data_IF_969062490460
#
_entry.id   IF_969062490460
#
_cell.length_a   1.000
_cell.length_b   1.000
_cell.length_c   1.000
_cell.angle_alpha   90.00
_cell.angle_beta   90.00
_cell.angle_gamma   90.00
#
_symmetry.space_group_name_H-M   'P 1'
#
loop_
_entity.id
_entity.type
_entity.pdbx_description
1 polymer ?
#
# COMPACT_ATOMS: atom_id res chain seq x y z
N UNK A 1 20.56 -25.78 -62.98
CA UNK A 1 19.96 -26.40 -62.17
C UNK A 1 19.78 -25.83 -60.60
N UNK A 2 18.58 -25.44 -60.04
CA UNK A 2 17.82 -25.00 -59.03
C UNK A 2 18.24 -25.63 -57.68
N UNK A 3 19.18 -24.58 -56.92
CA UNK A 3 19.67 -25.72 -55.53
C UNK A 3 18.43 -25.49 -54.35
N UNK A 4 17.79 -26.51 -54.21
CA UNK A 4 16.99 -26.29 -53.01
C UNK A 4 17.35 -25.70 -51.96
N UNK A 5 16.66 -24.64 -51.63
CA UNK A 5 16.95 -24.06 -50.06
C UNK A 5 16.08 -25.23 -48.71
N UNK A 6 17.05 -25.51 -47.54
CA UNK A 6 16.14 -25.71 -46.72
C UNK A 6 14.70 -25.08 -46.08
N UNK A 7 13.78 -26.49 -46.44
CA UNK A 7 12.27 -25.72 -46.03
C UNK A 7 12.34 -25.61 -44.82
N UNK A 8 11.84 -24.47 -44.24
CA UNK A 8 11.20 -24.06 -42.96
C UNK A 8 10.26 -25.20 -42.16
N UNK A 9 10.19 -24.61 -40.89
CA UNK A 9 9.65 -25.61 -39.94
C UNK A 9 8.01 -25.43 -40.20
N UNK A 10 7.45 -24.07 -40.55
CA UNK A 10 6.35 -23.49 -41.09
C UNK A 10 5.67 -24.17 -42.22
N UNK A 11 6.75 -24.45 -43.28
CA UNK A 11 6.61 -24.83 -44.77
C UNK A 11 6.10 -26.30 -44.23
N UNK A 12 7.42 -26.92 -43.67
CA UNK A 12 7.45 -28.22 -43.89
C UNK A 12 5.72 -28.82 -42.83
N UNK A 13 5.26 -27.83 -41.78
CA UNK A 13 4.57 -28.31 -41.49
C UNK A 13 2.83 -28.13 -41.92
N UNK A 14 3.07 -26.98 -42.88
CA UNK A 14 1.58 -26.91 -43.85
C UNK A 14 1.62 -27.99 -44.38
N UNK A 15 2.97 -28.50 -45.42
CA UNK A 15 3.15 -29.92 -46.34
C UNK A 15 2.31 -30.90 -45.88
N UNK A 16 2.93 -30.99 -44.54
CA UNK A 16 1.87 -32.34 -43.34
C UNK A 16 1.02 -32.00 -42.82
N UNK A 17 0.17 -30.99 -42.55
CA UNK A 17 -1.02 -30.45 -42.46
C UNK A 17 -0.97 -30.53 -40.94
N UNK A 18 0.21 -30.37 -40.25
CA UNK A 18 0.41 -30.59 -38.66
C UNK A 18 0.57 -29.00 -37.78
N UNK A 19 -0.36 -29.04 -36.94
CA UNK A 19 -0.49 -27.67 -35.59
C UNK A 19 0.98 -27.67 -35.06
N UNK A 20 1.12 -26.38 -35.15
CA UNK A 20 2.63 -26.44 -34.24
C UNK A 20 2.18 -26.74 -32.62
N UNK A 21 3.02 -27.55 -32.23
CA UNK A 21 2.48 -27.80 -30.46
C UNK A 21 2.93 -26.91 -29.68
N UNK A 22 1.83 -26.69 -29.29
CA UNK A 22 1.04 -25.34 -28.01
C UNK A 22 1.48 -25.93 -26.65
N UNK A 23 2.23 -25.89 -25.56
CA UNK A 23 1.99 -26.34 -24.24
C UNK A 23 0.88 -25.58 -23.51
N UNK A 24 0.16 -26.40 -23.01
CA UNK A 24 -1.24 -25.62 -22.11
C UNK A 24 -1.24 -25.02 -21.31
N UNK A 25 0.52 -25.37 -20.26
CA UNK A 25 0.47 -24.53 -19.27
C UNK A 25 1.31 -22.82 -19.47
N UNK A 26 1.98 -23.18 -20.44
CA UNK A 26 2.63 -22.15 -21.05
C UNK A 26 1.42 -20.68 -21.87
N UNK A 27 0.10 -20.80 -21.87
CA UNK A 27 -0.56 -20.18 -22.59
C UNK A 27 -0.80 -19.14 -21.18
N UNK A 28 -0.71 -17.77 -21.45
CA UNK A 28 -1.19 -17.27 -20.88
C UNK A 28 -3.15 -17.39 -19.81
N UNK A 29 -2.93 -17.24 -18.95
CA UNK A 29 -4.38 -17.14 -17.88
C UNK A 29 -4.66 -16.08 -17.54
N UNK A 30 -5.76 -15.53 -17.01
CA UNK A 30 -6.36 -15.17 -16.33
C UNK A 30 -6.12 -15.31 -15.01
N UNK A 31 -5.50 -14.86 -13.86
CA UNK A 31 -5.65 -15.28 -12.75
C UNK A 31 -6.63 -14.84 -11.74
N UNK A 32 -7.19 -14.75 -11.27
CA UNK A 32 -8.34 -14.89 -9.90
C UNK A 32 -7.87 -15.10 -8.92
N UNK A 33 -7.20 -13.89 -8.15
CA UNK A 33 -6.67 -14.10 -6.79
C UNK A 33 -7.85 -13.70 -6.03
N UNK A 34 -7.63 -14.47 -4.58
CA UNK A 34 -8.82 -14.19 -3.82
C UNK A 34 -8.50 -12.91 -2.80
N UNK A 35 -9.21 -12.32 -2.06
CA UNK A 35 -8.87 -11.17 -1.15
C UNK A 35 -8.18 -12.28 -0.16
N UNK A 36 -6.88 -11.90 0.29
CA UNK A 36 -6.01 -12.40 1.36
C UNK A 36 -6.00 -11.68 2.81
N UNK A 37 -6.74 -12.34 3.24
CA UNK A 37 -7.25 -12.15 4.93
C UNK A 37 -6.32 -12.74 5.67
N UNK A 38 -5.37 -12.03 6.00
CA UNK A 38 -4.46 -12.35 7.47
C UNK A 38 -4.70 -12.96 9.35
N UNK A 39 -4.03 -14.21 9.41
CA UNK A 39 -4.74 -14.38 10.88
C UNK A 39 -4.55 -13.24 11.45
N UNK A 40 -5.46 -12.90 12.89
CA UNK A 40 -5.15 -11.92 13.76
C UNK A 40 -3.86 -12.35 14.57
N UNK A 41 -2.94 -11.18 15.26
CA UNK A 41 -2.10 -11.54 16.01
C UNK A 41 -2.45 -12.00 17.14
N UNK A 42 -1.67 -13.35 17.54
CA UNK A 42 -1.72 -13.94 18.86
C UNK A 42 -0.55 -13.79 19.82
N UNK A 43 -1.17 -13.32 20.81
CA UNK A 43 0.03 -13.12 22.00
C UNK A 43 0.30 -14.33 22.34
N UNK A 44 1.70 -14.89 22.75
CA UNK A 44 1.74 -16.06 23.47
C UNK A 44 1.22 -15.79 25.23
N UNK A 45 0.08 -16.20 25.64
CA UNK A 45 -0.06 -16.42 27.22
C UNK A 45 0.89 -16.22 28.14
N UNK A 46 2.12 -16.74 27.97
CA UNK A 46 3.36 -16.13 29.27
C UNK A 46 3.66 -14.87 28.85
N UNK A 47 3.53 -14.54 27.75
CA UNK A 47 4.20 -12.92 27.18
C UNK A 47 2.84 -12.17 27.78
N UNK A 48 1.75 -12.68 27.43
CA UNK A 48 0.87 -11.69 28.68
C UNK A 48 0.72 -11.67 29.65
N UNK A 49 0.81 -12.32 30.10
CA UNK A 49 1.26 -12.15 31.87
C UNK A 49 2.53 -11.34 32.35
N UNK A 50 3.38 -11.65 31.83
CA UNK A 50 4.38 -10.56 31.80
C UNK A 50 4.27 -9.31 31.82
N UNK A 51 3.82 -8.52 31.14
CA UNK A 51 3.32 -7.19 30.03
C UNK A 51 2.78 -6.86 31.25
N UNK A 52 3.19 -5.41 31.51
CA UNK A 52 2.71 -4.05 32.53
C UNK A 52 1.18 -4.10 32.35
N UNK A 53 0.69 -3.43 32.98
CA UNK A 53 -0.91 -3.48 33.19
C UNK A 53 -1.73 -2.18 32.30
N UNK A 54 -0.38 -1.25 31.73
CA UNK A 54 -1.22 -0.62 30.80
C UNK A 54 -1.15 -1.16 29.57
N UNK A 55 0.00 -2.15 28.97
CA UNK A 55 -0.14 -2.23 27.77
C UNK A 55 -0.24 -4.10 27.86
N UNK A 56 -1.32 -4.57 28.46
CA UNK A 56 -1.86 -5.79 28.81
C UNK A 56 -3.12 -5.69 28.09
N UNK A 57 -3.60 -6.87 27.08
CA UNK A 57 -4.50 -6.24 26.50
C UNK A 57 -6.26 -7.14 27.06
N UNK A 58 -7.00 -6.18 27.40
CA UNK A 58 -8.08 -6.40 27.97
C UNK A 58 -8.93 -7.07 27.54
N UNK A 59 -9.03 -8.20 27.00
CA UNK A 59 -9.72 -9.15 26.14
C UNK A 59 -10.78 -10.03 26.72
N UNK A 60 -12.21 -9.31 27.16
CA UNK A 60 -12.94 -10.48 27.62
C UNK A 60 -13.09 -11.92 27.00
N UNK A 61 -13.13 -12.95 27.88
CA UNK A 61 -13.16 -14.08 27.22
C UNK A 61 -14.55 -14.38 27.05
N UNK A 62 -14.91 -15.37 25.45
CA UNK A 62 -16.20 -15.57 24.96
C UNK A 62 -17.22 -16.13 26.43
N UNK A 63 -18.31 -15.63 26.77
CA UNK A 63 -19.65 -16.17 27.65
C UNK A 63 -19.55 -18.50 27.53
N UNK A 64 -19.49 -18.98 28.57
CA UNK A 64 -19.33 -19.80 27.71
C UNK A 64 -21.53 -20.26 27.79
N UNK A 65 -21.03 -20.90 26.57
CA UNK A 65 -22.94 -21.65 26.03
C UNK A 65 -23.85 -22.61 27.22
N UNK A 66 -23.04 -23.28 28.03
CA UNK A 66 -23.63 -23.84 29.01
C UNK A 66 -23.85 -23.08 30.40
N UNK A 67 -23.34 -21.92 30.07
CA UNK A 67 -23.79 -21.42 31.90
C UNK A 67 -24.48 -19.87 30.79
N UNK A 68 -25.72 -19.99 30.45
CA UNK A 68 -26.49 -18.87 30.48
C UNK A 68 -26.40 -17.57 31.46
N UNK A 69 -26.70 -16.57 31.47
CA UNK A 69 -26.93 -15.53 32.41
C UNK A 69 -28.28 -15.33 32.20
N UNK A 70 -29.15 -14.69 33.61
CA UNK A 70 -30.53 -15.28 33.72
C UNK A 70 -31.36 -14.47 32.65
N UNK A 71 -30.61 -12.94 32.11
CA UNK A 71 -31.01 -12.41 30.67
C UNK A 71 -31.20 -12.93 29.84
N UNK A 72 -30.17 -13.94 29.47
CA UNK A 72 -30.54 -14.92 28.43
C UNK A 72 -31.67 -16.19 28.53
N UNK A 73 -32.12 -16.76 29.79
CA UNK A 73 -32.82 -17.56 30.25
C UNK A 73 -34.25 -17.14 29.92
N UNK A 74 -34.14 -15.80 30.38
CA UNK A 74 -35.66 -15.16 30.39
C UNK A 74 -36.05 -15.19 28.90
N UNK A 75 -37.19 -15.10 28.74
CA UNK A 75 -37.89 -14.96 26.66
C UNK A 75 -38.21 -13.72 27.14
N UNK A 76 -36.72 -13.28 25.91
CA UNK A 76 -36.83 -12.38 24.93
C UNK A 76 -38.08 -11.85 23.94
N UNK A 77 -38.20 -10.67 23.91
CA UNK A 77 -39.21 -10.70 23.18
C UNK A 77 -39.35 -11.14 21.46
N UNK A 78 -39.70 -12.22 21.16
CA UNK A 78 -39.63 -13.06 20.35
C UNK A 78 -40.23 -12.51 19.05
N UNK A 79 -39.58 -11.54 18.12
CA UNK A 79 -40.14 -10.88 17.13
C UNK A 79 -40.77 -11.61 16.21
N UNK A 80 -41.56 -10.91 15.64
CA UNK A 80 -43.00 -11.00 14.86
C UNK A 80 -42.09 -11.47 13.55
N UNK A 81 -42.63 -12.00 12.34
CA UNK A 81 -42.00 -12.21 11.36
C UNK A 81 -41.77 -10.92 10.67
N UNK A 82 -42.84 -9.95 10.25
CA UNK A 82 -42.72 -8.80 9.91
C UNK A 82 -41.47 -7.77 10.62
N UNK A 83 -41.09 -8.13 12.06
CA UNK A 83 -40.38 -6.92 12.50
C UNK A 83 -38.60 -7.96 12.22
N UNK A 84 -38.59 -9.45 12.00
CA UNK A 84 -37.66 -9.68 11.18
C UNK A 84 -37.25 -9.70 10.48
N UNK A 85 -37.98 -9.25 9.03
CA UNK A 85 -38.06 -8.76 7.53
C UNK A 85 -37.87 -7.53 7.72
N UNK A 86 -38.31 -6.70 8.64
CA UNK A 86 -37.47 -5.14 9.08
C UNK A 86 -35.70 -5.21 9.35
N UNK A 87 -35.66 -5.72 10.36
CA UNK A 87 -34.65 -5.63 11.00
C UNK A 87 -33.64 -6.16 9.88
N UNK A 88 -33.60 -7.37 9.17
CA UNK A 88 -32.67 -7.76 8.05
C UNK A 88 -32.61 -6.95 7.23
N UNK A 89 -33.49 -6.45 6.68
CA UNK A 89 -33.26 -5.20 5.68
C UNK A 89 -32.68 -4.24 6.04
N UNK A 90 -32.76 -3.55 7.24
CA UNK A 90 -31.93 -2.41 8.13
C UNK A 90 -30.72 -3.20 7.99
N UNK A 91 -30.47 -4.11 8.57
CA UNK A 91 -29.34 -4.64 8.34
C UNK A 91 -28.20 -4.81 6.98
N UNK A 92 -28.71 -5.47 6.24
CA UNK A 92 -28.68 -5.15 4.80
C UNK A 92 -28.38 -4.24 4.12
N UNK A 93 -28.98 -3.15 4.57
CA UNK A 93 -28.95 -1.18 4.10
C UNK A 93 -27.73 -0.77 4.90
N UNK A 94 -27.16 -1.28 6.09
CA UNK A 94 -26.50 -0.77 6.96
C UNK A 94 -24.85 -1.29 6.07
N UNK A 95 -25.22 -2.63 5.69
CA UNK A 95 -23.51 -3.17 4.59
C UNK A 95 -23.47 -2.44 3.56
N UNK A 96 -24.60 -1.76 2.78
CA UNK A 96 -24.23 -1.47 1.99
C UNK A 96 -23.68 -0.23 1.93
N UNK A 97 -24.24 0.38 2.81
CA UNK A 97 -23.76 1.67 3.34
C UNK A 97 -22.12 1.64 3.52
N UNK A 98 -21.87 0.47 4.09
CA UNK A 98 -20.58 0.91 4.83
C UNK A 98 -19.36 0.26 3.71
N UNK A 99 -19.95 -0.28 2.65
CA UNK A 99 -19.08 -0.97 1.67
C UNK A 99 -19.00 0.37 0.38
N UNK A 100 -20.02 0.99 0.56
CA UNK A 100 -19.81 2.27 -0.72
C UNK A 100 -18.87 3.21 0.09
N UNK A 101 -19.02 3.29 1.59
CA UNK A 101 -17.84 4.42 2.50
C UNK A 101 -16.79 3.93 1.90
N UNK A 102 -16.35 2.87 2.20
CA UNK A 102 -14.69 2.50 1.88
C UNK A 102 -14.11 2.23 0.52
N UNK A 103 -15.44 1.81 -0.22
CA UNK A 103 -14.65 2.14 -1.53
C UNK A 103 -14.32 3.37 -2.17
N UNK A 104 -15.74 4.54 -1.52
CA UNK A 104 -14.92 6.12 -1.56
C UNK A 104 -14.24 6.42 -1.06
N UNK A 105 -13.54 5.94 0.31
CA UNK A 105 -11.96 6.26 0.84
C UNK A 105 -11.31 5.45 0.16
N UNK A 106 -11.12 4.41 -0.42
CA UNK A 106 -10.04 3.93 -1.28
C UNK A 106 -9.92 4.55 -2.30
N UNK A 107 -11.01 4.91 -3.09
CA UNK A 107 -10.80 5.89 -4.44
C UNK A 107 -10.08 7.38 -4.49
N UNK A 108 -10.41 7.86 -3.08
CA UNK A 108 -9.78 9.07 -2.54
C UNK A 108 -8.50 8.94 -2.36
N UNK A 109 -8.24 8.25 -1.43
CA UNK A 109 -6.98 7.68 -1.04
C UNK A 109 -5.85 7.81 -2.42
N UNK A 110 -6.50 7.15 -3.34
CA UNK A 110 -5.63 6.84 -4.57
C UNK A 110 -5.34 8.09 -5.43
N UNK A 111 -6.74 9.04 -5.25
CA UNK A 111 -6.29 10.22 -5.89
C UNK A 111 -5.71 11.11 -5.02
N UNK A 112 -5.25 11.10 -4.01
CA UNK A 112 -4.69 12.01 -3.00
C UNK A 112 -3.30 11.56 -3.58
N UNK A 113 -2.72 10.16 -2.98
CA UNK A 113 -1.55 9.46 -3.26
C UNK A 113 -0.86 9.96 -4.41
N UNK A 114 -1.96 9.93 -5.87
CA UNK A 114 -1.43 10.50 -7.09
C UNK A 114 -1.36 11.87 -7.28
N UNK A 115 -1.59 12.93 -6.43
CA UNK A 115 -1.37 13.98 -6.23
C UNK A 115 -0.25 14.27 -5.62
N UNK A 116 -0.28 13.51 -4.42
CA UNK A 116 0.90 14.12 -3.29
C UNK A 116 2.31 13.93 -4.35
N UNK A 117 2.78 12.54 -5.31
CA UNK A 117 3.68 12.30 -6.52
C UNK A 117 3.97 13.02 -6.82
N UNK A 118 2.67 13.73 -7.69
CA UNK A 118 3.04 14.68 -8.43
C UNK A 118 3.45 16.24 -7.95
N UNK A 119 2.90 16.35 -6.92
CA UNK A 119 3.26 17.66 -6.34
C UNK A 119 5.21 17.90 -5.57
N UNK A 120 5.50 16.16 -5.06
CA UNK A 120 6.45 16.13 -4.75
C UNK A 120 7.54 16.15 -6.19
N UNK A 121 7.02 15.78 -7.01
CA UNK A 121 7.93 15.91 -8.53
C UNK A 121 7.84 17.32 -8.96
N UNK A 122 6.89 18.04 -9.09
CA UNK A 122 6.96 19.51 -8.77
C UNK A 122 7.68 20.57 -7.87
N UNK A 123 7.59 19.96 -6.59
CA UNK A 123 8.66 20.51 -5.70
C UNK A 123 10.36 19.94 -5.87
N UNK A 124 10.19 18.90 -6.46
CA UNK A 124 11.42 18.43 -6.71
C UNK A 124 12.32 19.40 -7.99
N UNK A 125 11.50 19.64 -8.74
CA UNK A 125 12.09 20.09 -10.09
C UNK A 125 12.22 21.70 -9.60
N UNK A 126 11.01 22.53 -8.80
CA UNK A 126 11.24 23.67 -8.16
C UNK A 126 12.17 24.21 -7.71
N UNK A 127 12.99 23.03 -6.58
CA UNK A 127 14.13 23.16 -5.52
C UNK A 127 15.00 23.37 -6.16
N UNK A 128 15.30 22.35 -7.51
CA UNK A 128 16.06 22.18 -8.62
C UNK A 128 16.49 23.45 -9.19
N UNK A 129 15.44 23.72 -9.73
CA UNK A 129 15.24 25.40 -10.49
C UNK A 129 15.96 26.23 -9.44
N UNK A 130 15.66 26.94 -8.64
CA UNK A 130 15.84 27.46 -6.99
C UNK A 130 17.21 27.44 -7.03
N UNK A 131 17.80 26.13 -6.63
CA UNK A 131 19.38 25.60 -6.55
C UNK A 131 20.28 26.27 -7.69
N UNK A 132 19.75 25.70 -8.81
CA UNK A 132 20.49 26.31 -10.10
C UNK A 132 20.88 28.33 -9.96
N UNK A 133 19.44 28.49 -9.63
CA UNK A 133 19.54 30.32 -9.91
C UNK A 133 20.27 30.53 -8.84
N UNK A 134 19.97 30.09 -7.84
CA UNK A 134 21.13 30.38 -6.28
C UNK A 134 22.68 30.33 -6.81
N UNK A 135 22.75 29.32 -7.56
CA UNK A 135 24.54 29.05 -7.71
C UNK A 135 24.79 29.84 -9.29
N UNK A 136 23.77 30.61 -9.77
CA UNK A 136 24.47 31.35 -10.96
C UNK A 136 24.03 32.95 -10.13
N UNK A 137 23.46 32.99 -9.26
CA UNK A 137 23.20 34.33 -8.64
C UNK A 137 24.50 34.40 -7.64
N UNK A 138 24.81 33.59 -6.96
CA UNK A 138 26.61 33.56 -6.24
C UNK A 138 27.25 33.62 -7.35
N UNK A 139 27.50 32.87 -8.47
CA UNK A 139 28.50 33.02 -9.36
C UNK A 139 28.73 34.51 -9.80
N UNK A 140 27.59 35.30 -10.50
CA UNK A 140 27.40 36.75 -11.19
C UNK A 140 28.08 37.30 -9.61
N UNK A 141 27.58 37.22 -8.68
CA UNK A 141 27.50 38.64 -7.50
C UNK A 141 29.24 38.00 -7.24
N UNK A 142 29.64 36.76 -7.03
CA UNK A 142 31.41 36.94 -7.32
C UNK A 142 32.05 37.28 -8.72
N UNK A 143 31.86 37.33 -9.32
CA UNK A 143 32.29 38.12 -10.19
C UNK A 143 32.15 39.62 -10.76
N UNK A 144 31.40 39.92 -10.33
CA UNK A 144 31.33 41.39 -10.18
C UNK A 144 31.57 41.78 -8.72
N UNK A 145 32.42 41.29 -7.80
CA UNK A 145 32.39 41.33 -6.10
C UNK A 145 33.89 41.31 -6.48
N UNK A 146 34.15 39.94 -7.19
CA UNK A 146 36.03 39.59 -7.62
C UNK A 146 36.66 40.48 -8.26
N UNK A 147 36.08 41.86 -8.50
CA UNK A 147 37.28 42.97 -8.70
C UNK A 147 37.91 43.49 -7.10
N UNK A 148 36.98 43.45 -5.92
CA UNK A 148 37.26 44.58 -4.89
C UNK A 148 36.99 43.69 -3.60
N UNK A 149 37.67 42.79 -3.26
CA UNK A 149 38.01 42.04 -1.58
C UNK A 149 38.30 40.91 -1.81
N UNK A 150 39.98 40.53 -1.85
CA UNK A 150 40.52 40.80 -1.00
C UNK A 150 40.80 39.77 0.03
N UNK A 151 41.91 39.28 0.05
CA UNK A 151 42.62 37.97 0.79
C UNK A 151 42.42 38.60 2.57
N UNK A 152 41.88 38.03 3.07
CA UNK A 152 42.09 38.33 4.52
C UNK A 152 41.46 37.03 5.41
N UNK A 153 42.01 36.36 6.09
CA UNK A 153 41.42 35.79 7.11
C UNK A 153 40.27 34.90 7.41
N UNK A 154 39.81 33.57 7.24
CA UNK A 154 38.64 32.78 8.28
C UNK A 154 38.60 31.23 8.12
N UNK A 155 39.25 31.41 9.56
CA UNK A 155 39.58 29.60 9.90
C UNK A 155 38.72 28.54 9.02
N UNK A 156 39.74 27.62 9.05
CA UNK A 156 38.85 26.11 9.25
C UNK A 156 38.89 25.98 10.54
N UNK A 157 36.94 25.87 10.67
CA UNK A 157 36.47 25.05 12.03
C UNK A 157 35.80 23.92 11.33
N UNK A 158 36.37 22.54 11.18
CA UNK A 158 36.30 21.67 11.71
C UNK A 158 34.70 21.06 12.49
N UNK A 159 33.57 21.23 11.76
CA UNK A 159 32.86 20.85 12.30
C UNK A 159 32.73 19.19 12.65
N UNK A 160 33.25 19.18 14.44
CA UNK A 160 32.78 17.52 14.45
C UNK A 160 30.94 17.27 14.32
N UNK A 161 30.84 16.00 13.58
CA UNK A 161 29.79 15.55 13.79
C UNK A 161 29.21 15.04 15.15
N UNK A 162 28.19 15.76 15.86
CA UNK A 162 27.45 15.31 16.92
C UNK A 162 26.43 14.39 16.35
N UNK A 163 26.72 12.82 16.00
CA UNK A 163 25.63 11.96 16.16
C UNK A 163 24.90 12.43 16.99
N UNK A 164 23.64 12.97 16.69
CA UNK A 164 22.42 12.55 18.17
C UNK A 164 21.69 11.73 17.41
N UNK A 165 21.45 10.62 17.90
CA UNK A 165 20.49 9.86 17.64
C UNK A 165 19.27 10.13 18.42
N UNK A 166 18.10 10.14 17.38
CA UNK A 166 16.84 10.35 18.46
C UNK A 166 15.92 9.23 17.70
N UNK A 167 15.36 8.22 18.86
CA UNK A 167 14.45 6.62 18.85
C UNK A 167 13.41 7.12 18.22
#
# INVERSE_FOLDING_TARGET
VGTALARTVAQLRRERNEGAPIKVDSLYRTVERPERHFSSLKIPKKLQAALPFATKPKLEKKRRADRPTFDQRRPAVIRTLAEKRAATMVQQLRTIANDKVVKRKATAKKKTAARAKQLAKEEEAANARRSEAKRTRFREEASSSGGARGSSSGGRQSKHARIVGEE
#
